data_IF_383132803834
#
_entry.id   IF_383132803834
#
_cell.length_a   1.000
_cell.length_b   1.000
_cell.length_c   1.000
_cell.angle_alpha   90.00
_cell.angle_beta   90.00
_cell.angle_gamma   90.00
#
_symmetry.space_group_name_H-M   'P 1'
#
loop_
_entity.id
_entity.type
_entity.pdbx_description
1 polymer ?
#
# COMPACT_ATOMS: atom_id res chain seq x y z
N UNK A 1 -4.21 47.87 39.04
CA UNK A 1 -4.21 47.15 38.89
C UNK A 1 -2.46 46.67 37.97
N UNK A 2 -2.33 45.63 38.29
CA UNK A 2 -0.47 45.22 38.08
C UNK A 2 -0.80 44.09 36.98
N UNK A 3 -0.63 43.90 35.74
CA UNK A 3 -0.69 42.71 34.66
C UNK A 3 0.73 42.42 34.75
N UNK A 4 0.82 41.30 35.37
CA UNK A 4 2.58 40.60 35.99
C UNK A 4 2.46 39.97 34.53
N UNK A 5 3.71 40.31 33.79
CA UNK A 5 3.95 39.42 32.56
C UNK A 5 4.28 38.17 33.51
N UNK A 6 4.11 37.25 32.16
CA UNK A 6 3.89 35.61 32.55
C UNK A 6 5.30 35.20 32.46
N UNK A 7 6.07 35.30 33.40
CA UNK A 7 7.65 35.07 33.67
C UNK A 7 7.53 33.55 32.85
N UNK A 8 8.50 33.40 31.73
CA UNK A 8 8.64 32.13 30.89
C UNK A 8 9.61 31.22 32.51
N UNK A 9 8.95 30.07 32.95
CA UNK A 9 9.50 29.39 33.97
C UNK A 9 9.43 27.96 33.07
N UNK A 10 11.26 28.49 32.89
CA UNK A 10 11.09 27.50 31.67
C UNK A 10 13.15 27.88 31.22
N UNK A 11 13.69 26.53 30.60
CA UNK A 11 15.22 27.27 30.30
C UNK A 11 15.02 27.13 28.74
N UNK A 12 14.27 28.28 27.77
CA UNK A 12 13.64 27.67 26.47
C UNK A 12 15.20 27.31 25.63
N UNK A 13 16.40 27.59 25.85
CA UNK A 13 17.78 26.57 24.96
C UNK A 13 17.32 24.95 25.23
N UNK A 14 16.87 24.81 26.67
CA UNK A 14 16.74 23.53 26.49
C UNK A 14 15.88 22.79 25.80
N UNK A 15 14.53 23.42 25.99
CA UNK A 15 13.32 23.30 25.18
C UNK A 15 13.57 23.22 23.56
N UNK A 16 14.07 24.25 23.15
CA UNK A 16 14.62 23.92 21.59
C UNK A 16 15.39 23.03 21.49
N UNK A 17 16.64 22.37 22.19
CA UNK A 17 17.09 21.34 22.00
C UNK A 17 16.09 20.35 22.12
N UNK A 18 15.64 20.37 22.71
CA UNK A 18 14.88 19.01 22.94
C UNK A 18 13.71 18.39 21.72
N UNK A 19 12.94 19.90 21.62
CA UNK A 19 12.29 20.27 20.48
C UNK A 19 12.99 20.03 18.65
N UNK A 20 14.03 20.33 18.79
CA UNK A 20 15.12 20.30 18.00
C UNK A 20 15.65 18.20 17.69
N UNK A 21 15.80 17.90 18.59
CA UNK A 21 15.65 16.24 18.80
C UNK A 21 14.89 15.25 18.85
N UNK A 22 13.58 15.33 19.25
CA UNK A 22 12.34 14.82 18.58
C UNK A 22 11.54 15.18 17.42
N UNK A 23 12.04 16.13 16.74
CA UNK A 23 11.97 16.63 15.57
C UNK A 23 12.43 15.60 14.28
N UNK A 24 14.19 15.79 14.29
CA UNK A 24 14.56 14.47 14.13
C UNK A 24 14.72 13.17 14.01
N UNK A 25 14.12 12.52 15.43
CA UNK A 25 13.95 11.10 15.35
C UNK A 25 12.23 11.12 14.84
N UNK A 26 11.04 12.48 14.55
CA UNK A 26 10.33 12.00 13.71
C UNK A 26 10.50 12.04 12.61
N UNK A 27 11.27 12.83 11.93
CA UNK A 27 11.98 12.65 10.28
C UNK A 27 12.69 11.30 9.85
N UNK A 28 13.30 10.95 10.78
CA UNK A 28 13.85 9.77 10.81
C UNK A 28 12.81 8.35 10.94
N UNK A 29 11.62 8.50 11.64
CA UNK A 29 11.24 7.55 11.35
C UNK A 29 10.07 7.62 10.71
N UNK A 30 9.85 8.77 9.54
CA UNK A 30 8.78 8.61 8.73
C UNK A 30 9.84 8.68 7.47
N UNK A 31 11.26 9.29 7.37
CA UNK A 31 11.97 8.29 6.34
C UNK A 31 11.93 6.87 6.16
N UNK A 32 12.43 6.30 7.29
CA UNK A 32 12.10 4.60 7.44
C UNK A 32 10.81 4.37 7.08
N UNK A 33 9.47 4.31 7.08
CA UNK A 33 8.45 4.47 6.77
C UNK A 33 8.49 4.69 5.62
N UNK A 34 8.80 5.86 5.00
CA UNK A 34 8.65 5.76 3.42
C UNK A 34 9.64 4.90 2.25
N UNK A 35 10.51 4.85 2.80
CA UNK A 35 11.45 3.71 2.41
C UNK A 35 11.37 2.40 2.19
N UNK A 36 10.50 1.55 3.12
CA UNK A 36 9.93 0.61 3.75
C UNK A 36 9.16 0.12 2.60
N UNK A 37 8.07 1.52 2.72
CA UNK A 37 6.97 1.16 1.82
C UNK A 37 7.55 1.64 0.25
N UNK A 38 8.61 2.03 -0.08
CA UNK A 38 8.78 1.93 -1.21
C UNK A 38 9.04 0.90 -2.13
N UNK A 39 10.53 0.05 -0.63
CA UNK A 39 11.00 -1.14 -1.30
C UNK A 39 9.88 -1.73 -1.35
N UNK A 40 8.96 -2.17 -0.43
CA UNK A 40 7.52 -3.43 -0.13
C UNK A 40 6.81 -2.82 -1.68
N UNK A 41 6.71 -1.85 -2.77
CA UNK A 41 6.46 -1.52 -3.24
C UNK A 41 7.25 -1.89 -4.47
N UNK A 42 8.40 -1.76 -4.99
CA UNK A 42 9.29 -2.30 -5.98
C UNK A 42 9.35 -3.50 -5.62
N UNK A 43 9.20 -3.64 -4.41
CA UNK A 43 9.69 -5.68 -4.34
C UNK A 43 8.56 -6.42 -4.93
N UNK A 44 7.74 -6.12 -4.06
CA UNK A 44 6.38 -6.98 -4.00
C UNK A 44 5.46 -6.88 -5.27
N UNK A 45 5.10 -5.50 -5.52
CA UNK A 45 4.01 -5.21 -7.33
C UNK A 45 5.36 -5.79 -7.93
N UNK A 46 6.71 -5.38 -7.78
CA UNK A 46 7.80 -6.04 -9.12
C UNK A 46 7.47 -7.24 -9.24
N UNK A 47 7.33 -7.87 -8.00
CA UNK A 47 7.41 -9.74 -8.75
C UNK A 47 5.75 -9.50 -9.10
N UNK A 48 4.75 -9.13 -8.80
CA UNK A 48 3.54 -9.62 -9.16
C UNK A 48 3.71 -9.07 -11.09
N UNK A 49 4.01 -8.41 -11.18
CA UNK A 49 3.91 -7.78 -12.35
C UNK A 49 4.64 -8.80 -13.49
N UNK A 50 5.25 -10.19 -13.20
CA UNK A 50 5.50 -10.99 -13.95
C UNK A 50 4.42 -12.04 -14.08
N UNK A 51 3.72 -11.93 -13.10
CA UNK A 51 2.31 -12.84 -13.36
C UNK A 51 1.31 -12.64 -14.75
N UNK A 52 1.34 -10.90 -14.92
CA UNK A 52 0.75 -10.63 -16.26
C UNK A 52 1.17 -10.96 -17.56
N UNK A 53 2.10 -11.79 -17.53
CA UNK A 53 2.87 -12.25 -18.68
C UNK A 53 2.32 -13.40 -19.40
N UNK A 54 1.48 -14.57 -18.82
CA UNK A 54 0.37 -15.40 -18.98
C UNK A 54 -0.35 -15.01 -20.23
N UNK A 55 0.10 -14.96 -20.66
CA UNK A 55 -0.98 -14.87 -22.51
C UNK A 55 -1.85 -15.61 -22.04
N UNK A 56 -3.02 -15.39 -22.17
CA UNK A 56 -4.59 -15.40 -22.26
C UNK A 56 -5.69 -14.77 -21.92
N UNK A 57 -6.11 -14.47 -22.98
CA UNK A 57 -7.80 -13.72 -23.26
C UNK A 57 -8.48 -14.38 -22.15
N UNK A 58 -7.90 -15.03 -21.10
CA UNK A 58 -9.39 -15.68 -20.33
C UNK A 58 -10.35 -14.36 -19.68
N UNK A 59 -11.18 -13.75 -20.22
CA UNK A 59 -12.48 -13.07 -20.16
C UNK A 59 -13.27 -13.75 -18.82
N UNK A 60 -12.23 -13.43 -17.91
CA UNK A 60 -13.10 -13.87 -16.61
C UNK A 60 -14.92 -13.51 -16.44
N UNK A 61 -15.84 -14.12 -16.09
CA UNK A 61 -17.34 -13.21 -15.88
C UNK A 61 -17.90 -13.62 -14.72
N UNK A 62 -18.47 -12.72 -14.17
CA UNK A 62 -19.70 -12.75 -13.19
C UNK A 62 -20.04 -14.30 -13.12
N UNK A 63 -19.88 -15.18 -12.44
CA UNK A 63 -20.56 -16.96 -12.43
C UNK A 63 -19.94 -17.61 -13.28
N UNK A 64 -18.45 -17.44 -13.30
CA UNK A 64 -17.79 -18.73 -13.53
C UNK A 64 -17.20 -19.21 -12.27
N UNK A 65 -17.11 -20.69 -12.97
CA UNK A 65 -16.44 -21.33 -11.74
C UNK A 65 -14.85 -21.21 -11.66
N UNK A 66 -14.14 -21.31 -10.99
CA UNK A 66 -12.57 -21.33 -10.97
C UNK A 66 -12.07 -22.26 -9.99
N UNK A 67 -10.82 -22.90 -10.35
CA UNK A 67 -10.19 -23.14 -9.60
C UNK A 67 -8.86 -21.91 -9.08
N UNK A 68 -8.66 -21.98 -7.66
CA UNK A 68 -7.97 -21.36 -7.01
C UNK A 68 -6.59 -21.72 -6.83
N UNK A 69 -5.43 -21.72 -7.43
CA UNK A 69 -4.39 -22.36 -7.51
C UNK A 69 -2.98 -21.78 -5.81
N UNK A 70 -2.57 -22.57 -5.07
CA UNK A 70 -1.89 -22.35 -4.08
C UNK A 70 -0.93 -23.58 -4.63
N UNK A 71 1.07 -22.40 -4.85
CA UNK A 71 1.81 -22.78 -5.14
C UNK A 71 2.42 -23.97 -3.91
N UNK A 72 1.84 -23.97 -2.72
CA UNK A 72 1.94 -24.31 -1.56
C UNK A 72 1.37 -26.17 -1.62
N UNK A 73 0.43 -25.97 -2.52
CA UNK A 73 -0.41 -27.34 -2.53
C UNK A 73 -0.90 -28.00 -3.97
N UNK A 74 -0.80 -29.27 -3.72
CA UNK A 74 -1.16 -30.02 -5.28
C UNK A 74 -2.41 -29.65 -5.55
N UNK A 75 -1.96 -29.25 -7.00
CA UNK A 75 -3.62 -29.60 -7.80
C UNK A 75 -4.75 -29.59 -8.01
N UNK A 76 -4.73 -30.86 -7.26
CA UNK A 76 -5.79 -32.10 -7.13
C UNK A 76 -6.56 -31.53 -5.79
N UNK A 77 -5.75 -30.63 -4.67
CA UNK A 77 -6.37 -29.87 -3.69
C UNK A 77 -6.95 -28.58 -3.88
N UNK A 78 -6.30 -28.00 -4.76
CA UNK A 78 -6.98 -26.65 -5.16
C UNK A 78 -8.40 -26.60 -5.09
N UNK A 79 -8.98 -25.15 -4.07
CA UNK A 79 -10.19 -25.32 -4.30
C UNK A 79 -10.85 -24.66 -5.19
N UNK A 80 -12.54 -24.90 -5.15
CA UNK A 80 -13.21 -24.45 -6.54
C UNK A 80 -13.79 -23.43 -5.85
N UNK A 81 -14.39 -22.39 -6.69
CA UNK A 81 -14.86 -20.65 -6.50
C UNK A 81 -15.24 -20.82 -7.39
N UNK A 82 -16.46 -20.02 -7.52
CA UNK A 82 -17.61 -19.02 -8.26
C UNK A 82 -17.09 -17.94 -7.97
N UNK A 83 -16.92 -17.06 -9.25
CA UNK A 83 -16.89 -15.81 -9.83
C UNK A 83 -18.25 -15.00 -8.85
N UNK A 84 -18.32 -14.27 -7.80
CA UNK A 84 -19.51 -13.25 -7.38
C UNK A 84 -19.38 -12.42 -8.06
N UNK A 85 -18.17 -11.37 -8.13
CA UNK A 85 -18.59 -9.96 -8.52
C UNK A 85 -16.68 -9.86 -8.87
N UNK A 86 -16.98 -9.31 -9.95
CA UNK A 86 -15.30 -8.39 -10.72
C UNK A 86 -15.01 -7.08 -9.96
N UNK A 87 -13.54 -7.23 -9.83
CA UNK A 87 -13.70 -5.23 -9.59
C UNK A 87 -12.03 -4.94 -10.04
N UNK A 88 -12.74 -4.33 -11.69
CA UNK A 88 -11.65 -4.08 -12.74
C UNK A 88 -10.85 -2.97 -11.95
N UNK A 89 -9.03 -3.49 -12.16
CA UNK A 89 -8.41 -1.95 -12.15
C UNK A 89 -8.67 -1.09 -12.56
N UNK A 90 -8.07 0.08 -12.13
CA UNK A 90 -8.27 1.57 -13.15
C UNK A 90 -7.46 1.29 -13.90
N UNK A 91 -7.84 0.90 -15.25
CA UNK A 91 -7.23 0.44 -16.16
C UNK A 91 -7.64 1.41 -17.54
N UNK A 92 -7.34 2.59 -17.69
CA UNK A 92 -8.01 3.23 -18.64
C UNK A 92 -7.74 2.74 -20.37
N UNK A 93 -8.49 1.49 -20.44
CA UNK A 93 -8.50 0.78 -21.78
C UNK A 93 -9.83 0.70 -22.09
N UNK A 94 -10.28 2.18 -22.51
CA UNK A 94 -10.88 2.20 -23.85
C UNK A 94 -11.76 1.03 -24.24
N UNK A 95 -13.21 0.84 -24.22
CA UNK A 95 -14.08 0.49 -24.24
C UNK A 95 -14.41 0.93 -25.53
N UNK A 96 -14.06 0.81 -26.94
CA UNK A 96 -14.67 1.05 -27.79
C UNK A 96 -15.87 0.52 -28.09
N UNK A 97 -16.89 0.84 -27.93
CA UNK A 97 -18.06 0.22 -28.19
C UNK A 97 -18.26 -0.14 -29.60
N UNK A 98 -19.10 -1.20 -30.15
CA UNK A 98 -19.26 -1.66 -31.59
C UNK A 98 -20.22 -1.13 -31.97
N UNK A 99 -20.46 -0.40 -32.85
CA UNK A 99 -21.25 0.34 -34.07
C UNK A 99 -22.75 -1.11 -34.42
#
# INVERSE_FOLDING_TARGET
>A
MFLQDIREVGVPELDRIDENKLNKRLVYRNRIQTDLRKRFRVEYLGKLRKIKNVKGEDTLSEGDIVLVGDDHTKRINWNLGKILKLYPGKETRRLEQPK
#
